data_IF_196082108373
#
_entry.id   IF_196082108373
#
_cell.length_a   1.000
_cell.length_b   1.000
_cell.length_c   1.000
_cell.angle_alpha   90.00
_cell.angle_beta   90.00
_cell.angle_gamma   90.00
#
_symmetry.space_group_name_H-M   'P 1'
#
loop_
_entity.id
_entity.type
_entity.pdbx_description
1 polymer ?
#
# COMPACT_ATOMS: atom_id res chain seq x y z
N UNK A 1 -7.60 -24.92 6.57
CA UNK A 1 -6.69 -23.93 6.87
C UNK A 1 -5.99 -23.58 6.51
N UNK A 2 -6.23 -22.12 5.43
CA UNK A 2 -5.26 -21.75 4.84
C UNK A 2 -4.98 -20.26 5.76
N UNK A 3 -3.79 -20.63 6.21
CA UNK A 3 -2.66 -19.13 7.04
C UNK A 3 -2.90 -18.17 6.23
N UNK A 4 -3.82 -17.21 7.16
CA UNK A 4 -3.80 -15.71 6.41
C UNK A 4 -2.57 -14.98 6.40
N UNK A 5 -2.01 -15.45 5.26
CA UNK A 5 -0.57 -14.47 5.21
C UNK A 5 -0.86 -13.23 6.08
N UNK A 6 0.11 -12.75 6.85
CA UNK A 6 0.09 -12.20 7.58
C UNK A 6 0.42 -10.36 7.67
N UNK A 7 1.27 -10.80 6.30
CA UNK A 7 1.89 -9.12 5.45
C UNK A 7 2.91 -9.56 5.00
N UNK A 8 3.98 -8.66 5.08
CA UNK A 8 5.12 -8.43 4.77
C UNK A 8 6.36 -8.46 6.04
N UNK A 9 7.18 -9.14 6.64
CA UNK A 9 7.76 -9.18 7.68
C UNK A 9 9.09 -9.20 7.24
N UNK A 10 10.24 -8.43 8.00
CA UNK A 10 11.69 -8.30 7.47
C UNK A 10 12.48 -8.09 9.10
N UNK A 11 13.21 -9.51 8.68
CA UNK A 11 14.45 -9.73 9.74
C UNK A 11 15.77 -9.37 9.53
N UNK A 12 15.88 -8.48 10.70
CA UNK A 12 17.64 -7.93 10.08
C UNK A 12 18.59 -8.85 10.58
N UNK A 13 19.36 -9.68 9.63
CA UNK A 13 20.65 -10.63 10.37
C UNK A 13 21.69 -9.44 10.11
N UNK A 14 22.09 -8.95 8.91
CA UNK A 14 23.13 -8.35 8.93
C UNK A 14 23.67 -7.06 9.69
N UNK A 15 24.82 -6.52 9.92
CA UNK A 15 25.59 -6.00 10.66
C UNK A 15 25.62 -4.30 10.09
N UNK A 16 25.44 -4.06 8.77
CA UNK A 16 25.64 -2.85 7.91
C UNK A 16 24.20 -1.96 8.42
N UNK A 17 24.84 -0.67 8.60
CA UNK A 17 24.24 -0.05 9.19
C UNK A 17 23.17 0.59 7.99
N UNK A 18 22.32 1.10 8.88
CA UNK A 18 20.73 1.77 8.75
C UNK A 18 19.69 1.07 7.83
N UNK A 19 19.65 0.01 8.14
CA UNK A 19 17.96 -0.56 7.35
C UNK A 19 17.06 0.35 7.17
N UNK A 20 16.79 1.72 6.05
CA UNK A 20 15.28 1.68 6.12
C UNK A 20 14.66 1.05 5.74
N UNK A 21 13.38 0.53 6.29
CA UNK A 21 11.86 0.42 5.35
C UNK A 21 11.44 1.77 5.34
N UNK A 22 11.49 2.06 3.88
CA UNK A 22 10.24 3.52 3.37
C UNK A 22 9.48 3.01 3.10
N UNK A 23 8.56 3.19 4.04
CA UNK A 23 7.03 3.06 3.49
C UNK A 23 6.96 4.85 3.02
N UNK A 24 6.68 4.68 1.61
CA UNK A 24 6.37 6.14 1.02
C UNK A 24 4.67 6.39 1.64
N UNK A 25 4.07 7.58 1.61
CA UNK A 25 3.42 7.55 3.07
C UNK A 25 1.86 7.19 2.95
N UNK A 26 1.07 7.10 4.51
CA UNK A 26 0.38 8.20 5.06
C UNK A 26 0.50 8.00 6.66
N UNK A 27 0.17 9.33 7.35
CA UNK A 27 1.02 10.69 7.79
C UNK A 27 1.50 10.30 9.35
N UNK A 28 1.89 9.06 9.55
CA UNK A 28 2.28 8.76 11.03
C UNK A 28 3.06 7.32 11.19
N UNK A 29 4.72 7.77 10.61
CA UNK A 29 5.47 6.73 11.17
C UNK A 29 6.12 5.62 10.18
N UNK A 30 7.28 6.24 9.98
CA UNK A 30 8.23 5.13 8.92
C UNK A 30 8.44 3.77 10.33
N UNK A 31 8.07 2.78 9.99
CA UNK A 31 8.85 1.29 10.42
C UNK A 31 10.14 1.37 10.42
N UNK A 32 10.73 1.39 11.21
CA UNK A 32 12.55 1.32 10.75
C UNK A 32 12.73 -0.04 11.76
N UNK A 33 13.42 -1.14 11.20
CA UNK A 33 13.77 -2.33 11.73
C UNK A 33 15.42 -1.50 12.16
N UNK A 34 15.45 -0.62 12.86
CA UNK A 34 17.21 -0.20 13.20
C UNK A 34 17.90 -1.02 13.77
N UNK A 35 17.32 -2.32 14.75
CA UNK A 35 17.49 -2.95 15.56
C UNK A 35 18.15 -4.43 14.67
N UNK A 36 19.16 -5.15 15.30
CA UNK A 36 19.54 -6.42 14.67
C UNK A 36 18.80 -7.39 15.72
N UNK A 37 18.92 -8.66 14.57
CA UNK A 37 17.77 -9.32 15.28
C UNK A 37 16.21 -9.20 15.68
N UNK A 38 15.89 -7.90 14.77
CA UNK A 38 14.35 -7.17 14.84
C UNK A 38 13.79 -8.22 13.90
N UNK A 39 12.23 -8.43 14.18
CA UNK A 39 11.23 -9.06 13.24
C UNK A 39 10.61 -7.80 13.13
N UNK A 40 10.29 -6.97 11.62
CA UNK A 40 9.33 -5.97 11.87
C UNK A 40 8.36 -6.32 11.06
N UNK A 41 7.36 -5.74 11.22
CA UNK A 41 6.02 -6.02 10.15
C UNK A 41 6.23 -4.60 9.28
N UNK A 42 6.87 -4.97 8.21
CA UNK A 42 6.70 -3.94 7.07
C UNK A 42 5.60 -3.85 6.21
N UNK A 43 4.71 -4.87 6.07
CA UNK A 43 3.21 -4.33 5.34
C UNK A 43 2.24 -5.11 6.18
N UNK A 44 1.06 -4.52 7.12
CA UNK A 44 0.33 -5.18 7.64
C UNK A 44 -0.88 -5.16 6.59
N UNK A 45 -1.07 -6.85 6.66
CA UNK A 45 -2.45 -7.02 5.56
C UNK A 45 -3.72 -6.52 6.56
N UNK A 46 -3.93 -6.31 7.14
CA UNK A 46 -4.91 -6.13 7.81
C UNK A 46 -5.32 -4.16 7.61
N UNK A 47 -4.09 -3.67 8.06
CA UNK A 47 -4.47 -2.11 7.33
C UNK A 47 -4.37 -2.01 6.22
N UNK A 48 -3.46 -2.72 5.42
CA UNK A 48 -3.47 -2.46 3.67
C UNK A 48 -4.92 -3.02 3.32
N UNK A 49 -5.75 -4.04 3.71
CA UNK A 49 -7.22 -4.26 3.30
C UNK A 49 -7.99 -3.08 3.63
N UNK A 50 -8.12 -2.27 5.39
CA UNK A 50 -8.87 -1.16 5.63
C UNK A 50 -8.74 0.10 4.54
N UNK A 51 -7.56 0.18 4.46
CA UNK A 51 -7.22 1.32 3.41
C UNK A 51 -7.48 1.45 2.12
N UNK A 52 -7.88 0.08 1.57
CA UNK A 52 -8.25 -0.46 0.29
C UNK A 52 -9.94 -0.11 0.11
N UNK A 53 -10.30 -1.07 1.28
CA UNK A 53 -11.92 -0.48 1.41
C UNK A 53 -11.88 0.99 1.38
N UNK A 54 -11.54 2.07 2.05
CA UNK A 54 -11.64 3.25 2.25
C UNK A 54 -11.43 3.58 0.66
N UNK A 55 -10.09 3.31 0.03
CA UNK A 55 -10.02 3.57 -1.33
C UNK A 55 -10.89 3.55 -2.48
N UNK A 56 -11.56 1.90 -2.10
CA UNK A 56 -12.51 1.81 -2.59
C UNK A 56 -13.81 2.75 -2.69
N UNK A 57 -14.68 3.13 -1.71
CA UNK A 57 -16.09 3.90 -1.27
C UNK A 57 -15.44 5.31 -1.04
N UNK A 58 -14.54 5.73 -0.68
CA UNK A 58 -14.03 7.41 -0.43
C UNK A 58 -13.05 7.73 -1.61
N UNK A 59 -12.23 6.99 -2.38
CA UNK A 59 -11.24 7.36 -3.42
C UNK A 59 -9.73 7.90 -1.83
N UNK A 60 -9.57 8.70 -2.80
CA UNK A 60 -8.18 9.67 -2.09
C UNK A 60 -6.75 8.52 -2.50
N UNK A 61 -6.03 8.63 -1.77
CA UNK A 61 -4.79 8.10 -1.96
C UNK A 61 -5.04 6.57 -2.10
N UNK A 62 -4.13 5.32 -2.47
CA UNK A 62 -4.02 4.29 -2.29
C UNK A 62 -2.95 3.77 -1.49
N UNK A 63 -3.42 2.44 -1.03
CA UNK A 63 -3.22 1.78 -0.32
C UNK A 63 -1.45 1.93 -1.03
N UNK A 64 -0.38 1.61 0.28
CA UNK A 64 1.09 1.42 -0.21
C UNK A 64 0.94 -0.05 0.04
N UNK A 65 1.51 -0.84 -1.16
CA UNK A 65 1.98 -2.38 -0.87
C UNK A 65 3.67 -2.49 -1.33
N UNK A 66 4.55 -1.55 -1.40
CA UNK A 66 6.03 -1.29 -1.83
C UNK A 66 6.66 -1.48 -0.60
N UNK A 67 8.32 -2.04 -0.07
CA UNK A 67 9.27 -1.26 0.51
C UNK A 67 9.81 -1.11 0.26
N UNK A 68 10.56 -0.34 0.65
CA UNK A 68 12.20 0.19 0.06
C UNK A 68 13.34 -0.03 1.16
N UNK A 69 14.20 -1.05 1.10
CA UNK A 69 15.25 -1.16 1.95
C UNK A 69 16.72 -0.84 0.96
N UNK A 70 17.17 0.40 2.34
CA UNK A 70 18.63 0.81 2.11
C UNK A 70 19.58 0.21 3.07
N UNK A 71 20.25 0.07 2.52
CA UNK A 71 21.69 -0.77 3.25
C UNK A 71 22.87 0.16 3.37
N UNK A 72 24.10 0.23 4.45
CA UNK A 72 25.01 0.46 4.67
C UNK A 72 25.34 1.99 4.70
N UNK A 73 24.09 2.67 5.41
CA UNK A 73 23.94 4.04 5.57
C UNK A 73 23.43 4.09 6.74
N UNK A 74 23.66 5.59 7.35
CA UNK A 74 23.02 5.72 8.82
C UNK A 74 21.25 6.47 8.45
N UNK A 75 20.09 6.09 8.96
CA UNK A 75 19.30 6.27 8.72
C UNK A 75 18.30 6.52 9.73
N UNK A 76 17.57 7.09 10.13
CA UNK A 76 16.79 8.55 9.08
C UNK A 76 17.64 9.06 9.00
N UNK A 77 18.39 10.01 7.31
CA UNK A 77 19.39 10.78 7.34
C UNK A 77 18.43 11.50 6.79
N UNK A 78 18.85 12.83 6.14
CA UNK A 78 18.13 13.59 5.21
C UNK A 78 18.00 13.66 3.80
N UNK A 79 19.29 12.93 3.48
CA UNK A 79 19.75 12.34 2.35
C UNK A 79 18.10 11.57 0.98
N UNK A 80 18.00 11.70 0.03
CA UNK A 80 17.06 11.29 -0.84
C UNK A 80 17.15 9.68 -0.73
N UNK A 81 16.52 9.52 -1.35
CA UNK A 81 16.50 7.24 -1.89
C UNK A 81 17.03 7.41 -3.34
N UNK A 82 17.66 8.22 -3.68
CA UNK A 82 18.26 8.31 -5.22
C UNK A 82 19.74 8.61 -4.66
N UNK A 83 20.07 8.66 -3.49
CA UNK A 83 21.55 8.86 -3.13
C UNK A 83 22.17 7.61 -2.43
N UNK A 84 21.21 7.10 -2.33
CA UNK A 84 21.85 5.54 -1.25
C UNK A 84 22.01 4.69 -2.43
N UNK A 85 23.15 4.23 -2.07
CA UNK A 85 24.13 3.10 -2.33
C UNK A 85 23.70 1.59 -2.93
N UNK A 86 22.93 1.19 -2.07
CA UNK A 86 22.37 0.34 -2.65
C UNK A 86 20.20 0.13 -2.05
N UNK A 87 19.89 -0.21 -2.74
CA UNK A 87 18.42 0.09 -2.56
C UNK A 87 17.58 -0.89 -2.88
N UNK A 88 16.84 -1.91 -2.50
CA UNK A 88 16.30 -2.61 -2.53
C UNK A 88 14.60 -2.51 -2.79
N UNK A 89 13.70 -2.64 -3.34
CA UNK A 89 12.28 -2.38 -3.27
C UNK A 89 11.66 -3.91 -3.70
N UNK A 90 10.93 -4.16 -2.49
CA UNK A 90 10.36 -5.03 -2.39
C UNK A 90 8.46 -5.06 -2.56
N UNK A 91 8.13 -5.93 -3.24
CA UNK A 91 6.84 -5.53 -3.78
C UNK A 91 5.84 -6.75 -3.29
N UNK A 92 4.25 -6.58 -2.97
CA UNK A 92 3.89 -7.98 -2.81
C UNK A 92 2.85 -7.64 -4.21
N UNK A 93 2.66 -8.83 -4.80
CA UNK A 93 2.04 -9.26 -5.67
C UNK A 93 0.28 -9.09 -5.62
N UNK A 94 -0.18 -9.90 -4.71
CA UNK A 94 -1.30 -10.09 -4.38
C UNK A 94 -2.22 -8.61 -4.05
N UNK A 95 -1.10 -7.62 -3.11
CA UNK A 95 -1.40 -6.57 -2.85
C UNK A 95 -1.69 -5.56 -4.07
N UNK A 96 -0.91 -5.70 -4.96
CA UNK A 96 -0.89 -4.72 -6.30
C UNK A 96 -2.20 -5.11 -6.79
N UNK A 97 -2.39 -6.56 -7.46
CA UNK A 97 -3.63 -7.34 -7.77
C UNK A 97 -4.87 -6.60 -7.13
N UNK A 98 -5.51 -6.32 -6.14
CA UNK A 98 -6.23 -6.34 -5.57
C UNK A 98 -6.51 -4.56 -5.48
N UNK A 99 -5.51 -3.54 -5.58
CA UNK A 99 -5.41 -2.48 -5.86
C UNK A 99 -5.68 -2.35 -7.34
N UNK A 100 -5.26 -2.60 -8.27
CA UNK A 100 -5.57 -2.74 -9.80
C UNK A 100 -7.43 -3.39 -10.09
N UNK A 101 -7.67 -4.70 -9.60
CA UNK A 101 -8.92 -4.53 -9.20
C UNK A 101 -10.39 -3.57 -8.96
N UNK A 102 -9.51 -3.04 -7.83
CA UNK A 102 -10.59 -1.73 -7.40
C UNK A 102 -10.22 -0.60 -8.02
N UNK A 103 -9.03 -0.16 -9.03
CA UNK A 103 -9.27 0.67 -9.84
C UNK A 103 -9.69 0.38 -10.89
N UNK A 104 -9.81 -0.72 -11.58
CA UNK A 104 -10.39 -0.84 -13.04
C UNK A 104 -12.23 -0.89 -12.59
N UNK A 105 -12.21 -1.23 -11.32
CA UNK A 105 -13.73 -1.40 -10.64
C UNK A 105 -14.38 0.17 -10.64
N UNK A 106 -13.42 1.29 -10.19
CA UNK A 106 -13.69 2.52 -9.94
C UNK A 106 -14.13 3.43 -11.19
N UNK A 107 -13.04 3.02 -12.07
CA UNK A 107 -13.08 3.37 -13.39
C UNK A 107 -14.28 3.33 -14.24
N UNK A 108 -15.05 1.57 -14.29
CA UNK A 108 -16.02 1.25 -14.31
C UNK A 108 -17.47 2.06 -14.07
N UNK A 109 -17.06 2.00 -13.15
CA UNK A 109 -18.06 2.81 -12.03
C UNK A 109 -18.27 4.32 -12.40
N UNK A 110 -17.60 4.85 -12.26
CA UNK A 110 -17.26 6.36 -13.13
C UNK A 110 -17.43 6.59 -14.47
N UNK A 111 -17.47 5.75 -15.50
CA UNK A 111 -18.32 5.79 -16.62
C UNK A 111 -19.28 5.52 -16.57
N UNK A 112 -19.91 4.50 -15.78
CA UNK A 112 -21.86 4.26 -15.58
C UNK A 112 -22.17 5.39 -14.50
N UNK A 113 -21.21 6.18 -14.04
CA UNK A 113 -22.30 6.80 -13.28
C UNK A 113 -22.12 8.70 -14.18
N UNK A 114 -21.45 8.62 -15.62
CA UNK A 114 -21.05 9.44 -16.54
C UNK A 114 -22.41 8.92 -17.25
N UNK A 115 -22.88 8.35 -17.69
CA UNK A 115 -24.07 7.40 -18.76
C UNK A 115 -24.77 7.84 -18.17
N UNK A 116 -25.39 7.73 -16.57
CA UNK A 116 -26.46 7.70 -15.61
C UNK A 116 -26.95 9.55 -15.83
N UNK A 117 -25.34 9.93 -15.42
CA UNK A 117 -26.28 11.48 -15.80
C UNK A 117 -26.36 12.25 -17.10
N UNK A 118 -26.41 11.92 -18.32
CA UNK A 118 -26.65 12.06 -19.40
C UNK A 118 -28.20 11.73 -20.18
N UNK A 119 -28.60 10.58 -19.22
CA UNK A 119 -29.61 10.00 -19.42
C UNK A 119 -30.77 10.76 -19.15
N UNK A 120 -31.52 11.17 -19.90
CA UNK A 120 -32.76 11.68 -19.84
C UNK A 120 -34.00 11.54 -18.88
N UNK A 121 -33.89 9.93 -18.51
CA UNK A 121 -35.03 9.67 -18.03
C UNK A 121 -34.99 9.85 -16.55
N UNK A 122 -33.64 10.32 -16.05
CA UNK A 122 -33.13 10.08 -14.81
C UNK A 122 -33.80 9.21 -13.41
N UNK A 123 -33.55 8.05 -14.18
CA UNK A 123 -34.06 6.79 -13.24
C UNK A 123 -33.24 6.24 -12.22
N UNK A 124 -31.89 5.98 -13.03
CA UNK A 124 -30.49 5.23 -12.72
C UNK A 124 -29.73 5.89 -11.33
N UNK A 125 -29.95 5.85 -10.11
CA UNK A 125 -29.41 6.20 -9.07
C UNK A 125 -28.96 4.79 -8.44
N UNK A 126 -27.94 3.86 -9.27
CA UNK A 126 -27.20 3.15 -8.91
C UNK A 126 -26.91 3.22 -7.23
N UNK A 127 -27.22 3.25 -6.30
CA UNK A 127 -26.83 3.06 -5.08
C UNK A 127 -26.11 1.58 -4.68
N UNK A 128 -24.56 1.73 -5.15
CA UNK A 128 -23.57 0.53 -5.12
C UNK A 128 -23.10 0.28 -3.63
N UNK A 129 -23.25 1.15 -2.70
CA UNK A 129 -22.88 1.05 -1.23
C UNK A 129 -22.92 -0.34 -0.66
N UNK A 130 -23.06 -1.67 -1.20
CA UNK A 130 -23.82 -2.97 -0.62
C UNK A 130 -22.98 -3.81 -1.26
N UNK A 131 -22.01 -3.76 -2.21
CA UNK A 131 -21.84 -4.97 -2.87
C UNK A 131 -20.16 -5.36 -2.06
N UNK A 132 -20.52 -5.87 -0.93
CA UNK A 132 -19.40 -6.18 0.00
C UNK A 132 -19.45 -8.04 0.27
#
# INVERSE_FOLDING_TARGET
MLALHPGLFIHRLCRARGLLEAWSPPPTGQTNCDRQEELCAAVDRKHFSQELVVYREMGGQPPQFKVTLCFGEEFPDNDPVTDKLITVQVELPWARQQLEEVMSFRESMALIQELASESPLREAALDFYGIS
#
